data_IF_572299853463
#
_entry.id   IF_572299853463
#
_cell.length_a   1.000
_cell.length_b   1.000
_cell.length_c   1.000
_cell.angle_alpha   90.00
_cell.angle_beta   90.00
_cell.angle_gamma   90.00
#
_symmetry.space_group_name_H-M   'P 1'
#
loop_
_entity.id
_entity.type
_entity.pdbx_description
1 polymer ?
#
# COMPACT_ATOMS: atom_id res chain seq x y z
N UNK A 1 -22.12 5.84 58.55
CA UNK A 1 -21.00 6.33 58.50
C UNK A 1 -19.65 5.22 57.61
N UNK A 2 -19.36 4.42 58.47
CA UNK A 2 -18.17 3.06 57.87
C UNK A 2 -19.05 2.50 56.86
N UNK A 3 -20.23 2.59 56.21
CA UNK A 3 -20.29 1.94 55.29
C UNK A 3 -20.38 2.45 53.63
N UNK A 4 -20.24 3.32 53.81
CA UNK A 4 -20.28 4.31 52.97
C UNK A 4 -19.25 4.74 52.00
N UNK A 5 -18.09 4.91 53.31
CA UNK A 5 -16.71 5.09 53.09
C UNK A 5 -16.05 3.84 52.15
N UNK A 6 -16.68 2.25 52.72
CA UNK A 6 -16.01 0.92 52.20
C UNK A 6 -16.42 1.30 50.35
N UNK A 7 -17.55 1.35 50.33
CA UNK A 7 -18.43 1.66 48.78
C UNK A 7 -17.79 2.67 47.88
N UNK A 8 -17.28 3.53 48.25
CA UNK A 8 -16.72 4.46 47.46
C UNK A 8 -15.44 4.42 47.25
N UNK A 9 -14.50 3.75 48.23
CA UNK A 9 -13.10 3.02 48.16
C UNK A 9 -12.94 2.17 46.86
N UNK A 10 -13.95 1.11 46.76
CA UNK A 10 -13.97 -0.12 45.98
C UNK A 10 -14.72 0.92 44.61
N UNK A 11 -15.15 1.98 44.63
CA UNK A 11 -15.63 2.32 43.18
C UNK A 11 -14.16 3.10 42.84
N UNK A 12 -13.42 3.72 43.76
CA UNK A 12 -12.02 4.21 43.36
C UNK A 12 -11.22 3.16 42.38
N UNK A 13 -11.09 1.99 43.52
CA UNK A 13 -10.16 1.54 42.94
C UNK A 13 -10.68 0.74 41.59
N UNK A 14 -11.50 0.26 41.34
CA UNK A 14 -12.25 0.00 39.86
C UNK A 14 -11.60 0.93 38.71
N UNK A 15 -11.97 2.09 39.06
CA UNK A 15 -11.47 3.33 37.82
C UNK A 15 -9.84 3.50 38.01
N UNK A 16 -9.47 2.73 38.91
CA UNK A 16 -7.43 3.32 38.52
C UNK A 16 -7.00 1.73 37.64
N UNK A 17 -7.97 0.51 37.98
CA UNK A 17 -7.45 -0.65 36.89
C UNK A 17 -7.74 -0.69 35.87
N UNK A 18 -8.45 0.31 34.71
CA UNK A 18 -9.00 0.61 33.86
C UNK A 18 -7.76 0.63 33.03
N UNK A 19 -7.15 -0.65 32.23
CA UNK A 19 -6.06 -0.63 31.32
C UNK A 19 -5.79 0.40 30.55
N UNK A 20 -5.25 1.49 30.76
CA UNK A 20 -4.88 2.59 29.57
C UNK A 20 -4.58 1.45 28.41
N UNK A 21 -5.82 1.26 27.97
CA UNK A 21 -5.55 1.01 26.19
C UNK A 21 -4.92 2.31 25.56
N UNK A 22 -3.78 1.97 25.74
CA UNK A 22 -2.70 2.86 24.42
C UNK A 22 -3.46 2.49 23.62
N UNK A 23 -4.36 3.24 23.02
CA UNK A 23 -4.78 3.73 21.24
C UNK A 23 -3.77 3.71 20.17
N UNK A 24 -3.22 2.57 19.64
CA UNK A 24 -2.62 2.22 19.10
C UNK A 24 -2.30 3.10 18.02
N UNK A 25 -1.01 3.76 17.30
CA UNK A 25 -1.32 4.85 16.13
C UNK A 25 -1.51 3.85 15.01
N UNK A 26 -2.56 3.72 14.78
CA UNK A 26 -2.09 3.05 12.75
C UNK A 26 -2.25 3.90 12.02
N UNK A 27 -2.11 5.26 12.18
CA UNK A 27 -1.95 5.81 11.17
C UNK A 27 -0.04 6.12 10.74
N UNK A 28 0.57 5.17 11.28
CA UNK A 28 1.63 4.78 10.83
C UNK A 28 2.76 3.50 10.96
N UNK A 29 3.17 3.45 10.00
CA UNK A 29 4.34 2.21 9.89
C UNK A 29 5.73 2.42 10.16
N UNK A 30 6.23 2.23 10.79
CA UNK A 30 7.58 2.72 11.60
C UNK A 30 7.47 4.21 11.59
N UNK A 31 8.37 5.08 10.63
CA UNK A 31 8.39 6.56 10.78
C UNK A 31 7.60 7.03 8.95
N UNK A 32 6.94 6.30 8.47
CA UNK A 32 6.02 6.92 7.33
C UNK A 32 4.51 6.85 8.13
N UNK A 33 3.85 7.84 7.92
CA UNK A 33 2.52 8.00 8.51
C UNK A 33 1.44 8.42 7.16
N UNK A 34 0.57 8.06 6.94
CA UNK A 34 -0.59 8.08 5.81
C UNK A 34 -0.90 9.38 5.82
N UNK A 35 -1.44 10.51 5.25
CA UNK A 35 -1.40 11.67 4.81
C UNK A 35 0.04 12.48 4.74
N UNK A 36 1.08 11.48 4.55
CA UNK A 36 2.23 11.88 4.45
C UNK A 36 2.25 12.56 2.96
N UNK A 37 2.83 14.10 2.60
CA UNK A 37 3.11 13.97 1.02
C UNK A 37 4.30 13.79 0.44
N UNK A 38 3.69 13.22 -1.16
CA UNK A 38 4.93 12.78 -1.13
C UNK A 38 6.21 13.38 -1.64
N UNK A 39 6.59 14.57 -1.74
CA UNK A 39 7.67 15.38 -1.44
C UNK A 39 8.41 15.24 0.13
N UNK A 40 7.78 14.77 1.04
CA UNK A 40 8.27 14.58 2.59
C UNK A 40 8.52 13.06 2.58
N UNK A 41 8.48 12.00 1.66
CA UNK A 41 8.58 10.72 1.26
C UNK A 41 9.65 11.04 0.70
N UNK A 42 10.09 11.66 -0.12
CA UNK A 42 11.13 11.37 -1.28
C UNK A 42 12.03 12.20 -0.49
N UNK A 43 12.27 13.03 0.37
CA UNK A 43 13.10 13.32 1.38
C UNK A 43 12.97 12.60 2.28
N UNK A 44 12.48 11.37 2.98
CA UNK A 44 12.85 10.31 3.93
C UNK A 44 13.30 9.06 3.18
N UNK A 45 12.75 9.14 2.09
CA UNK A 45 14.00 7.72 1.36
C UNK A 45 14.32 7.71 0.31
N UNK A 46 15.42 9.14 0.58
CA UNK A 46 16.11 9.80 0.07
C UNK A 46 15.84 9.79 -1.93
N UNK A 47 14.90 9.24 -2.54
CA UNK A 47 14.36 9.18 -3.60
C UNK A 47 14.40 10.46 -4.46
N UNK A 48 14.42 10.47 -5.83
CA UNK A 48 14.17 10.97 -6.82
C UNK A 48 12.30 11.57 -7.17
N UNK A 49 12.13 12.64 -7.50
CA UNK A 49 10.58 12.85 -8.35
C UNK A 49 10.52 11.64 -9.58
N UNK A 50 11.68 11.44 -10.19
CA UNK A 50 11.99 10.93 -11.35
C UNK A 50 11.48 8.94 -11.19
N UNK A 51 11.75 9.17 -10.05
CA UNK A 51 11.69 7.32 -9.52
C UNK A 51 10.12 7.06 -9.38
N UNK A 52 9.10 8.42 -9.44
CA UNK A 52 7.53 7.81 -8.96
C UNK A 52 6.99 7.68 -10.30
N UNK A 53 6.15 6.76 -10.49
CA UNK A 53 5.58 6.54 -10.99
C UNK A 53 3.70 6.60 -11.36
N UNK A 54 3.85 7.19 -12.48
CA UNK A 54 2.19 8.05 -12.35
C UNK A 54 1.03 6.45 -12.94
N UNK A 55 0.37 6.12 -12.15
CA UNK A 55 -0.18 5.19 -12.64
C UNK A 55 -1.86 5.21 -13.58
N UNK A 56 -2.39 6.54 -12.99
CA UNK A 56 -3.02 7.74 -13.21
C UNK A 56 -3.05 8.74 -13.30
N UNK A 57 -3.29 9.79 -14.25
CA UNK A 57 -3.12 11.09 -13.88
C UNK A 57 -4.84 11.46 -13.96
N UNK A 58 -5.89 10.92 -14.39
CA UNK A 58 -6.73 11.28 -14.30
C UNK A 58 -8.18 9.85 -14.01
N UNK A 59 -9.40 10.15 -13.35
CA UNK A 59 -10.05 11.47 -13.22
C UNK A 59 -9.02 12.23 -11.87
N UNK A 60 -8.85 11.25 -11.23
CA UNK A 60 -7.14 11.59 -10.20
C UNK A 60 -5.84 11.36 -10.29
N UNK A 61 -4.93 11.90 -9.91
CA UNK A 61 -3.34 11.61 -9.83
C UNK A 61 -3.37 10.52 -8.75
N UNK A 62 -3.07 9.55 -9.55
CA UNK A 62 -2.70 8.18 -8.56
C UNK A 62 -1.25 7.76 -9.20
N UNK A 63 -0.17 7.93 -7.89
CA UNK A 63 1.22 7.75 -8.13
C UNK A 63 1.60 6.53 -7.02
N UNK A 64 3.04 5.75 -7.80
CA UNK A 64 3.44 4.61 -7.01
C UNK A 64 5.40 5.16 -6.67
N UNK A 65 5.76 4.55 -5.69
CA UNK A 65 7.06 4.78 -5.48
C UNK A 65 7.16 3.52 -4.95
N UNK A 66 8.08 2.97 -5.54
CA UNK A 66 8.81 1.73 -4.79
C UNK A 66 10.12 1.80 -4.12
N UNK A 67 9.95 1.52 -2.78
CA UNK A 67 11.58 2.12 -2.21
C UNK A 67 12.18 0.53 -1.71
N UNK A 68 13.38 0.52 -1.13
CA UNK A 68 14.50 -0.50 -1.00
C UNK A 68 14.88 -0.07 0.21
N UNK A 69 14.36 -0.67 1.74
CA UNK A 69 15.42 -0.24 2.59
C UNK A 69 16.95 -0.33 2.23
N UNK A 70 17.46 0.67 2.55
CA UNK A 70 19.23 0.20 2.40
C UNK A 70 19.88 -1.08 3.24
N UNK A 71 19.84 -1.56 2.44
CA UNK A 71 21.20 -3.35 3.33
C UNK A 71 22.84 -2.38 3.71
N UNK A 72 22.24 -2.58 4.92
CA UNK A 72 24.30 -1.91 4.93
C UNK A 72 24.96 -2.86 5.45
N UNK A 73 25.93 -3.54 4.55
CA UNK A 73 26.36 -4.75 4.63
C UNK A 73 27.45 -4.79 6.00
N UNK A 74 27.81 -5.45 6.55
CA UNK A 74 29.03 -5.87 7.78
C UNK A 74 27.78 -5.73 9.20
N UNK A 75 26.76 -5.13 9.40
CA UNK A 75 25.80 -5.43 10.34
C UNK A 75 24.90 -6.90 10.78
N UNK A 76 25.63 -8.02 10.55
CA UNK A 76 25.10 -9.30 10.76
C UNK A 76 23.75 -9.35 11.72
N UNK A 77 23.48 -8.41 12.60
CA UNK A 77 22.60 -7.89 13.86
C UNK A 77 21.36 -7.64 13.49
N UNK A 78 21.35 -6.85 12.50
CA UNK A 78 20.31 -5.82 12.27
C UNK A 78 20.17 -5.75 10.55
N UNK A 79 19.59 -6.99 10.13
CA UNK A 79 19.06 -6.89 8.43
C UNK A 79 17.93 -6.53 8.63
N UNK A 80 17.38 -5.61 7.94
CA UNK A 80 15.97 -5.21 8.12
C UNK A 80 14.98 -6.49 7.23
N UNK A 81 13.94 -6.77 8.03
CA UNK A 81 13.09 -7.89 7.82
C UNK A 81 12.17 -7.23 7.10
N UNK A 82 12.09 -6.06 6.28
CA UNK A 82 11.68 -5.53 5.09
C UNK A 82 12.53 -5.57 3.67
N UNK A 83 12.28 -6.18 2.58
CA UNK A 83 12.64 -6.43 1.68
C UNK A 83 12.33 -5.12 0.69
N UNK A 84 10.92 -4.92 1.24
CA UNK A 84 10.45 -3.80 -0.27
C UNK A 84 9.39 -3.37 0.39
N UNK A 85 8.73 -1.62 -0.01
CA UNK A 85 7.66 -0.89 0.22
C UNK A 85 7.40 -0.35 -0.95
N UNK A 86 5.81 -0.55 -1.31
CA UNK A 86 5.18 -0.23 -2.19
C UNK A 86 4.37 1.57 -1.46
N UNK A 87 4.83 2.59 -1.57
CA UNK A 87 4.11 3.85 -1.28
C UNK A 87 3.00 3.91 -2.54
N UNK A 88 1.52 3.99 -2.35
CA UNK A 88 0.72 4.57 -3.04
C UNK A 88 -0.10 5.88 -2.43
N UNK A 89 -0.02 6.70 -3.60
CA UNK A 89 -0.65 7.77 -3.46
C UNK A 89 -1.89 8.19 -4.13
N UNK A 90 -2.57 9.19 -3.41
CA UNK A 90 -3.84 9.95 -4.20
C UNK A 90 -3.91 11.68 -4.06
N UNK A 91 -3.53 12.13 -5.22
CA UNK A 91 -3.49 13.42 -5.01
C UNK A 91 -2.19 13.87 -4.62
N UNK A 92 -1.41 12.87 -4.62
CA UNK A 92 0.46 13.57 -3.85
C UNK A 92 0.41 12.79 -2.34
N UNK A 93 -0.53 12.91 -1.61
CA UNK A 93 -0.91 11.60 -0.49
C UNK A 93 -0.82 10.62 -0.12
N UNK A 94 -0.14 9.98 0.45
CA UNK A 94 0.38 8.69 1.27
C UNK A 94 -1.01 7.57 1.57
N UNK A 95 -1.60 7.68 1.03
CA UNK A 95 -3.03 6.68 1.53
C UNK A 95 -2.54 4.50 1.51
N UNK A 96 -1.88 4.65 1.25
CA UNK A 96 -1.32 3.28 1.17
C UNK A 96 0.04 2.79 1.15
N UNK A 97 0.30 2.14 1.95
CA UNK A 97 1.87 1.19 1.97
C UNK A 97 1.64 -0.20 2.32
N UNK A 98 1.98 -1.26 0.87
CA UNK A 98 1.95 -1.99 0.81
C UNK A 98 3.81 -2.85 1.14
N UNK A 99 4.08 -3.51 2.09
CA UNK A 99 5.45 -3.93 2.69
C UNK A 99 5.76 -5.45 2.45
N UNK A 100 6.73 -6.17 1.75
CA UNK A 100 6.88 -6.94 1.63
C UNK A 100 8.43 -7.36 2.43
N UNK A 101 7.99 -8.37 3.62
CA UNK A 101 9.05 -9.14 4.30
C UNK A 101 9.73 -9.63 3.66
N UNK A 102 11.35 -9.75 3.51
CA UNK A 102 12.48 -10.68 3.77
C UNK A 102 12.73 -11.93 3.68
N UNK A 103 12.27 -12.68 3.00
CA UNK A 103 12.61 -14.30 2.95
C UNK A 103 13.21 -14.81 4.13
N UNK A 104 14.62 -14.50 3.97
CA UNK A 104 15.47 -15.51 4.62
C UNK A 104 14.83 -14.77 6.60
N UNK A 105 14.80 -13.66 6.76
CA UNK A 105 14.43 -12.82 7.55
C UNK A 105 13.08 -13.68 8.30
N UNK A 106 12.53 -14.19 7.45
CA UNK A 106 11.06 -14.93 8.12
C UNK A 106 10.96 -16.40 8.14
N UNK A 107 12.11 -16.41 7.40
CA UNK A 107 12.15 -18.04 7.33
C UNK A 107 11.79 -19.04 8.68
N UNK A 108 11.24 -19.83 8.64
CA UNK A 108 10.64 -20.43 9.68
C UNK A 108 9.82 -19.84 10.88
N UNK A 109 9.32 -18.49 10.34
CA UNK A 109 8.22 -18.18 10.95
C UNK A 109 6.73 -18.56 10.69
N UNK A 110 6.05 -18.89 11.84
CA UNK A 110 4.58 -19.37 11.62
C UNK A 110 3.94 -18.05 11.27
N UNK A 111 2.39 -17.77 10.64
CA UNK A 111 1.26 -16.66 10.78
C UNK A 111 1.24 -16.43 12.22
N UNK A 112 1.05 -17.42 13.21
CA UNK A 112 0.83 -16.84 14.49
C UNK A 112 1.94 -16.41 15.16
N UNK A 113 2.96 -16.16 14.81
CA UNK A 113 4.46 -15.76 15.15
C UNK A 113 4.42 -14.48 14.88
N UNK A 114 4.25 -13.79 13.02
CA UNK A 114 4.11 -12.56 12.96
C UNK A 114 2.96 -12.03 13.54
N UNK A 115 1.84 -12.56 13.76
CA UNK A 115 0.64 -11.81 14.16
C UNK A 115 0.79 -11.69 15.60
N UNK A 116 1.60 -12.23 16.01
CA UNK A 116 2.07 -11.96 17.72
C UNK A 116 3.39 -10.46 17.71
N UNK A 117 3.98 -10.60 16.73
CA UNK A 117 4.84 -9.67 16.59
C UNK A 117 4.19 -8.20 16.34
N UNK A 118 3.28 -8.18 15.47
CA UNK A 118 2.93 -7.47 15.00
C UNK A 118 1.73 -6.36 15.75
N UNK A 119 0.74 -7.70 16.89
CA UNK A 119 -0.13 -7.38 17.90
C UNK A 119 0.73 -6.49 19.10
N UNK A 120 1.75 -6.78 19.56
CA UNK A 120 3.19 -6.34 20.30
C UNK A 120 2.90 -4.54 20.06
N UNK A 121 2.87 -4.65 18.93
CA UNK A 121 2.57 -3.06 18.60
C UNK A 121 1.69 -2.22 18.46
N UNK A 122 0.95 -2.92 17.40
CA UNK A 122 -0.67 -2.48 17.23
C UNK A 122 -1.58 -3.21 17.99
N UNK A 123 -1.80 -3.71 19.30
CA UNK A 123 -2.69 -4.06 19.69
C UNK A 123 -3.24 -5.58 19.12
N UNK A 124 -4.23 -6.08 19.15
CA UNK A 124 -4.74 -7.40 19.65
C UNK A 124 -5.15 -7.39 17.51
N UNK A 125 -5.03 -8.38 17.21
CA UNK A 125 -6.08 -8.44 15.53
C UNK A 125 -7.06 -9.29 15.62
N UNK A 126 -7.57 -9.02 14.56
CA UNK A 126 -8.77 -9.97 14.07
C UNK A 126 -8.59 -10.69 13.16
N UNK A 127 -8.53 -12.40 13.69
CA UNK A 127 -7.80 -12.93 12.69
C UNK A 127 -8.63 -13.42 11.55
N UNK A 128 -8.60 -13.47 10.34
CA UNK A 128 -9.29 -13.05 9.35
C UNK A 128 -9.50 -15.06 9.07
N UNK A 129 -10.61 -15.35 9.18
CA UNK A 129 -11.16 -16.97 8.59
C UNK A 129 -10.80 -17.02 6.82
N UNK A 130 -9.99 -18.13 6.94
CA UNK A 130 -10.37 -18.26 4.84
C UNK A 130 -11.29 -18.19 4.59
N UNK A 131 -11.51 -17.06 3.88
CA UNK A 131 -12.81 -17.18 3.08
C UNK A 131 -12.34 -17.97 1.56
N UNK A 132 -13.31 -18.78 1.53
CA UNK A 132 -13.41 -19.39 0.03
C UNK A 132 -14.05 -18.37 -0.94
N UNK A 133 -12.98 -18.16 -1.74
CA UNK A 133 -13.06 -17.28 -2.89
C UNK A 133 -14.39 -16.03 -2.86
N UNK A 134 -13.72 -14.74 -2.32
CA UNK A 134 -14.74 -13.24 -2.81
C UNK A 134 -13.86 -13.16 -4.28
N UNK A 135 -14.89 -12.57 -4.89
CA UNK A 135 -14.55 -12.39 -6.55
C UNK A 135 -14.23 -11.16 -6.76
N UNK A 136 -14.07 -10.14 -5.64
CA UNK A 136 -13.67 -8.53 -5.57
C UNK A 136 -12.30 -8.28 -5.42
N UNK A 137 -11.27 -9.17 -5.44
CA UNK A 137 -9.94 -9.01 -5.33
C UNK A 137 -9.83 -8.06 -6.96
N UNK A 138 -9.52 -6.52 -6.60
CA UNK A 138 -9.05 -5.38 -7.83
C UNK A 138 -7.68 -6.48 -8.79
N UNK A 139 -8.17 -6.25 -9.82
CA UNK A 139 -6.97 -6.54 -10.85
C UNK A 139 -5.72 -6.12 -10.83
N UNK A 140 -5.36 -5.39 -10.22
CA UNK A 140 -3.83 -4.79 -9.16
C UNK A 140 -3.07 -5.58 -7.88
N UNK A 141 -4.34 -5.94 -6.84
CA UNK A 141 -3.90 -6.46 -5.71
C UNK A 141 -3.81 -7.99 -6.22
N UNK A 142 -2.56 -8.59 -6.26
CA UNK A 142 -1.93 -9.85 -6.28
C UNK A 142 -2.66 -10.32 -5.59
N UNK A 143 -3.75 -11.86 -5.79
CA UNK A 143 -4.14 -12.90 -5.23
C UNK A 143 -3.81 -12.86 -3.59
N UNK A 144 -3.55 -11.77 -2.94
CA UNK A 144 -2.86 -11.67 -1.31
C UNK A 144 -3.68 -12.35 -0.22
N UNK A 145 -3.69 -13.50 -0.01
CA UNK A 145 -4.41 -13.94 1.27
C UNK A 145 -4.66 -13.16 2.38
N UNK A 146 -5.40 -12.62 3.00
CA UNK A 146 -5.38 -12.04 4.31
C UNK A 146 -5.13 -12.78 5.52
N UNK A 147 -4.48 -12.92 6.49
CA UNK A 147 -3.82 -13.59 7.28
C UNK A 147 -4.66 -12.95 8.76
N UNK A 148 -4.93 -11.75 9.15
CA UNK A 148 -4.69 -11.12 10.34
C UNK A 148 -4.76 -9.32 10.20
N UNK A 149 -6.05 -8.65 10.89
CA UNK A 149 -6.16 -7.60 10.56
C UNK A 149 -6.04 -6.73 11.86
N UNK A 150 -5.49 -5.39 11.64
CA UNK A 150 -5.78 -4.68 12.97
C UNK A 150 -6.38 -3.07 12.54
N UNK A 151 -7.33 -2.46 13.21
CA UNK A 151 -8.25 -1.76 12.29
C UNK A 151 -8.81 -0.89 13.59
N UNK A 152 -9.11 0.26 13.17
CA UNK A 152 -10.12 1.14 13.20
C UNK A 152 -10.30 2.23 12.87
N UNK A 153 -11.34 3.43 13.20
CA UNK A 153 -12.19 3.93 12.39
C UNK A 153 -11.51 4.83 11.03
N UNK A 154 -10.16 4.49 11.50
CA UNK A 154 -9.87 5.78 9.74
C UNK A 154 -9.12 4.72 8.93
N UNK A 155 -8.06 3.36 9.69
CA UNK A 155 -6.80 2.86 9.30
C UNK A 155 -7.31 1.56 9.45
N UNK A 156 -6.41 0.79 8.47
CA UNK A 156 -6.52 -0.73 8.37
C UNK A 156 -4.79 -1.26 8.13
N UNK A 157 -4.46 -2.15 9.10
CA UNK A 157 -3.61 -2.92 8.82
C UNK A 157 -3.78 -4.42 8.38
N UNK A 158 -3.45 -4.91 7.51
CA UNK A 158 -3.45 -6.46 7.20
C UNK A 158 -2.51 -6.91 6.75
N UNK A 159 -1.95 -8.23 7.96
CA UNK A 159 -1.33 -9.11 7.29
C UNK A 159 -1.75 -9.73 6.17
N UNK A 160 -0.76 -9.94 5.36
CA UNK A 160 -1.26 -10.91 4.08
C UNK A 160 -0.47 -12.20 3.46
N UNK A 161 -0.44 -12.79 2.93
CA UNK A 161 0.42 -14.24 2.45
C UNK A 161 0.31 -13.85 1.31
N UNK A 162 1.51 -13.71 -0.06
CA UNK A 162 1.37 -14.00 -1.09
C UNK A 162 0.90 -14.96 -1.70
N UNK A 163 0.16 -15.24 -2.85
CA UNK A 163 -0.06 -15.98 -3.74
C UNK A 163 0.41 -16.89 -4.68
N UNK A 164 1.91 -16.06 -4.53
CA UNK A 164 3.29 -16.52 -5.48
C UNK A 164 4.48 -16.96 -4.62
N UNK A 165 3.99 -18.10 -3.62
CA UNK A 165 5.00 -18.21 -3.21
C UNK A 165 4.70 -17.86 -1.60
N UNK A 166 5.60 -18.05 -0.40
CA UNK A 166 5.38 -18.18 1.08
C UNK A 166 5.96 -16.70 1.72
N UNK A 167 5.75 -15.64 0.90
CA UNK A 167 6.13 -14.73 1.15
C UNK A 167 5.06 -13.69 2.01
N UNK A 168 5.60 -13.77 3.08
CA UNK A 168 4.87 -12.66 4.21
C UNK A 168 4.65 -10.87 3.65
N UNK A 169 3.60 -10.46 3.96
CA UNK A 169 3.46 -8.71 3.62
C UNK A 169 2.45 -8.50 4.60
N UNK A 170 2.74 -6.52 4.73
CA UNK A 170 1.73 -6.11 5.19
C UNK A 170 1.16 -4.81 4.58
N UNK A 171 -0.05 -4.98 4.70
CA UNK A 171 -0.40 -3.81 3.46
C UNK A 171 -1.38 -3.00 4.71
N UNK A 172 -1.14 -1.68 4.72
CA UNK A 172 -1.33 -0.67 5.97
C UNK A 172 -2.32 0.74 4.64
N UNK A 173 -3.26 0.90 5.32
CA UNK A 173 -4.46 1.98 4.48
C UNK A 173 -4.99 3.21 5.52
N UNK A 174 -5.61 4.18 4.43
CA UNK A 174 -5.94 5.02 5.45
C UNK A 174 -7.89 4.42 4.48
N UNK A 175 -8.60 4.21 5.19
CA UNK A 175 -9.85 3.35 4.44
C UNK A 175 -10.34 4.36 4.61
N UNK A 176 -10.99 5.91 4.17
CA UNK A 176 -11.19 6.76 3.61
C UNK A 176 -10.60 7.12 2.24
N UNK A 177 -9.40 7.15 2.19
CA UNK A 177 -8.17 7.77 1.03
C UNK A 177 -8.09 6.63 0.18
N UNK A 178 -8.05 5.12 0.65
CA UNK A 178 -8.19 3.89 -0.45
C UNK A 178 -9.14 3.85 -1.17
N UNK A 179 -10.67 3.91 -0.27
CA UNK A 179 -11.77 4.15 -1.19
C UNK A 179 -12.28 4.93 -2.36
N UNK A 180 -11.33 6.47 -2.08
CA UNK A 180 -11.35 7.25 -2.84
C UNK A 180 -10.57 7.30 -4.28
N UNK A 181 -9.48 6.46 -3.55
CA UNK A 181 -8.68 6.25 -4.73
C UNK A 181 -9.16 4.89 -5.67
N UNK A 182 -9.47 3.75 -4.95
CA UNK A 182 -10.09 3.10 -5.60
C UNK A 182 -10.99 3.45 -6.90
N UNK A 183 -12.41 4.14 -6.28
CA UNK A 183 -12.90 5.19 -7.25
C UNK A 183 -12.70 5.63 -8.39
N UNK A 184 -11.28 6.57 -8.35
CA UNK A 184 -10.72 7.12 -9.16
C UNK A 184 -10.02 6.28 -10.37
N UNK A 185 -9.83 5.29 -9.69
CA UNK A 185 -8.87 3.81 -10.77
C UNK A 185 -9.72 3.38 -11.55
N UNK A 186 -11.11 2.83 -11.04
CA UNK A 186 -12.27 2.37 -11.31
C UNK A 186 -12.73 3.47 -12.57
N UNK A 187 -12.79 4.28 -12.41
CA UNK A 187 -13.12 5.77 -13.18
C UNK A 187 -12.43 5.90 -14.56
N UNK A 188 -10.87 5.71 -13.57
CA UNK A 188 -9.88 5.83 -15.21
C UNK A 188 -9.49 5.05 -15.87
N UNK A 189 -10.30 3.43 -15.80
CA UNK A 189 -9.95 2.10 -16.40
C UNK A 189 -11.41 2.62 -17.48
N UNK A 190 -12.48 3.06 -16.63
CA UNK A 190 -13.26 3.32 -17.99
C UNK A 190 -13.09 4.46 -19.21
N UNK A 191 -12.46 5.39 -18.34
CA UNK A 191 -11.95 6.08 -19.30
C UNK A 191 -11.31 5.72 -20.11
N UNK A 192 -10.21 4.93 -20.18
CA UNK A 192 -9.39 4.39 -21.00
C UNK A 192 -9.68 3.44 -22.24
N UNK A 193 -10.80 2.41 -21.24
CA UNK A 193 -11.51 1.76 -22.41
C UNK A 193 -12.10 2.60 -23.27
N UNK A 194 -13.24 3.65 -22.85
CA UNK A 194 -13.75 4.56 -24.18
C UNK A 194 -12.83 5.45 -25.08
N UNK A 195 -11.71 5.35 -24.52
CA UNK A 195 -11.04 6.36 -25.28
C UNK A 195 -9.99 5.22 -26.37
N UNK A 196 -9.65 4.47 -25.88
CA UNK A 196 -8.18 3.43 -26.49
C UNK A 196 -9.33 3.07 -27.83
N UNK A 197 -10.14 3.05 -28.42
CA UNK A 197 -10.39 2.97 -29.89
C UNK A 197 -10.07 4.04 -30.55
N UNK A 198 -10.42 5.49 -30.45
CA UNK A 198 -10.11 6.63 -30.93
C UNK A 198 -8.55 6.99 -30.93
N UNK A 199 -7.62 7.14 -29.63
CA UNK A 199 -6.55 7.12 -29.51
C UNK A 199 -5.45 6.24 -30.58
N UNK A 200 -6.53 4.78 -30.80
CA UNK A 200 -5.90 3.59 -31.85
C UNK A 200 -5.73 4.16 -33.19
N UNK A 201 -7.06 4.72 -33.37
CA UNK A 201 -7.27 5.56 -34.92
C UNK A 201 -6.29 6.30 -35.26
N UNK A 202 -5.87 7.15 -33.74
CA UNK A 202 -5.14 8.65 -34.32
C UNK A 202 -3.74 8.38 -34.58
N UNK A 203 -2.88 7.02 -33.69
CA UNK A 203 -1.98 6.48 -34.16
C UNK A 203 -2.01 6.06 -35.25
N UNK A 204 -3.10 5.32 -35.62
CA UNK A 204 -2.16 4.60 -37.10
C UNK A 204 -2.64 5.80 -37.98
N UNK A 205 -3.43 6.39 -37.76
CA UNK A 205 -3.54 7.81 -38.61
C UNK A 205 -1.80 8.44 -38.79
N UNK A 206 -1.39 8.63 -37.82
CA UNK A 206 -0.19 9.74 -37.96
C UNK A 206 0.86 8.68 -38.22
N UNK A 207 1.03 7.31 -38.32
CA UNK A 207 1.85 6.24 -38.80
C UNK A 207 1.62 6.32 -40.16
N UNK A 208 0.04 6.29 -40.45
CA UNK A 208 0.58 6.14 -42.14
C UNK A 208 0.26 7.64 -42.78
N UNK A 209 0.43 8.80 -41.98
CA UNK A 209 0.51 10.44 -42.46
C UNK A 209 2.34 10.05 -42.79
N UNK A 210 3.24 9.57 -41.33
CA UNK A 210 4.47 9.46 -41.17
C UNK A 210 5.09 8.51 -42.26
N UNK A 211 4.58 7.66 -42.69
CA UNK A 211 4.90 6.25 -43.87
C UNK A 211 4.49 7.12 -45.34
N UNK A 212 3.84 7.41 -45.26
CA UNK A 212 3.60 8.79 -46.62
C UNK A 212 4.59 9.84 -46.89
N UNK A 213 4.79 10.76 -45.77
CA UNK A 213 5.79 11.33 -46.39
C UNK A 213 7.22 11.13 -46.39
N UNK A 214 7.54 9.84 -45.87
CA UNK A 214 8.69 9.19 -46.05
C UNK A 214 8.81 8.73 -47.54
N UNK A 215 7.50 7.84 -47.60
CA UNK A 215 7.09 7.60 -49.20
C UNK A 215 7.66 8.46 -50.40
N UNK A 216 7.03 9.48 -50.31
CA UNK A 216 7.26 10.65 -51.11
C UNK A 216 8.61 11.30 -51.02
N UNK A 217 9.39 11.08 -49.72
CA UNK A 217 10.85 11.70 -49.98
C UNK A 217 11.81 10.61 -50.61
N UNK A 218 11.39 9.60 -50.37
CA UNK A 218 12.31 8.44 -51.21
C UNK A 218 11.78 8.42 -52.81
N UNK A 219 10.98 8.82 -53.26
CA UNK A 219 10.29 8.71 -54.32
C UNK A 219 11.46 9.61 -55.34
N UNK A 220 11.40 10.58 -54.56
CA UNK A 220 12.03 12.14 -55.18
C UNK A 220 13.69 11.22 -55.17
N UNK A 221 14.10 10.88 -54.21
CA UNK A 221 15.27 11.09 -54.10
C UNK A 221 15.85 9.03 -54.64
N UNK A 222 15.34 8.37 -55.09
CA UNK A 222 14.97 6.86 -55.93
C UNK A 222 15.98 7.25 -57.12
N UNK A 223 17.01 6.89 -57.28
CA UNK A 223 17.61 6.59 -58.28
C UNK A 223 17.91 5.32 -58.72
N UNK A 224 17.29 4.73 -60.01
CA UNK A 224 17.93 3.28 -60.47
C UNK A 224 19.09 2.98 -60.94
#
# INVERSE_FOLDING_TARGET
MKALCSSILCLVVLLALAPLLRAQDLSKYRHFTLGMSLTKLLERTEQKITDVKIIHGRPALIQELTWWPPNVPGTALQSDSVEQILFSFYGGELYKISVTYDRPSTQGLTEEDMVKSISAKYGPATIVAPEIDSATSNRYNLKQKPVATWEDAQYSFTLVRSSFGDALGLVAFSKRANAQAEFAIAEAVKLDEQEGPSKEADRQKKQMDELEVMRQKNQKSFRP
#
